data_IF_936355239087
#
_entry.id   IF_936355239087
#
_cell.length_a   1.000
_cell.length_b   1.000
_cell.length_c   1.000
_cell.angle_alpha   90.00
_cell.angle_beta   90.00
_cell.angle_gamma   90.00
#
_symmetry.space_group_name_H-M   'P 1'
#
loop_
_entity.id
_entity.type
_entity.pdbx_description
1 polymer ?
#
# COMPACT_ATOMS: atom_id res chain seq x y z
N UNK A 1 -5.46 14.02 2.33
CA UNK A 1 -7.26 12.71 2.08
C UNK A 1 -5.98 12.45 1.16
N UNK A 2 -5.75 11.49 1.10
CA UNK A 2 -4.92 10.31 0.28
C UNK A 2 -6.18 9.07 -0.31
N UNK A 3 -5.97 9.40 -1.58
CA UNK A 3 -6.91 8.56 -2.18
C UNK A 3 -6.31 6.86 -2.52
N UNK A 4 -7.81 6.12 -2.79
CA UNK A 4 -6.78 4.88 -3.35
C UNK A 4 -6.25 4.57 -4.17
N UNK A 5 -6.57 5.74 -5.63
CA UNK A 5 -5.91 5.80 -6.64
C UNK A 5 -4.58 6.49 -6.69
N UNK A 6 -3.84 6.97 -5.52
CA UNK A 6 -2.30 7.46 -4.89
C UNK A 6 -1.65 6.21 -4.73
N UNK A 7 -2.20 5.63 -3.66
CA UNK A 7 -1.72 4.61 -2.69
C UNK A 7 -1.74 3.08 -4.38
N UNK A 8 -2.56 2.60 -4.76
CA UNK A 8 -2.63 1.76 -6.10
C UNK A 8 -1.46 2.22 -6.88
N UNK A 9 -1.19 3.42 -7.55
CA UNK A 9 -0.15 4.07 -8.45
C UNK A 9 0.97 3.77 -7.72
N UNK A 10 1.13 4.40 -6.49
CA UNK A 10 2.56 3.61 -5.75
C UNK A 10 2.74 2.51 -5.72
N UNK A 11 1.50 1.80 -5.48
CA UNK A 11 2.34 -0.13 -4.80
C UNK A 11 2.75 -0.49 -6.22
N UNK A 12 1.70 0.02 -7.33
CA UNK A 12 2.25 -0.58 -8.53
C UNK A 12 3.39 0.14 -9.50
N UNK A 13 3.48 1.01 -8.75
CA UNK A 13 5.22 1.38 -9.76
C UNK A 13 6.19 0.55 -8.48
N UNK A 14 6.05 0.47 -7.53
CA UNK A 14 6.89 -0.24 -6.59
C UNK A 14 6.82 -1.77 -6.62
N UNK A 15 5.85 -2.19 -7.98
CA UNK A 15 6.11 -3.60 -8.52
C UNK A 15 5.01 -4.82 -6.50
N UNK A 16 4.74 -3.80 -5.98
CA UNK A 16 3.72 -4.43 -5.27
C UNK A 16 2.45 -5.44 -5.28
N UNK A 17 2.01 -4.64 -6.43
CA UNK A 17 0.83 -5.28 -7.07
C UNK A 17 0.74 -4.52 -8.68
N UNK A 18 0.38 -5.40 -9.51
CA UNK A 18 0.21 -5.23 -11.10
C UNK A 18 -1.18 -5.39 -11.14
N UNK A 19 -2.18 -5.29 -10.84
CA UNK A 19 -3.51 -5.04 -11.28
C UNK A 19 -4.07 -4.27 -10.13
N UNK A 20 -5.59 -3.97 -10.47
CA UNK A 20 -6.32 -3.58 -9.84
C UNK A 20 -7.41 -4.72 -8.95
N UNK A 21 -7.07 -5.88 -9.59
CA UNK A 21 -7.49 -6.80 -8.73
C UNK A 21 -6.64 -7.24 -7.52
N UNK A 22 -5.38 -7.33 -7.85
CA UNK A 22 -4.09 -7.66 -6.67
C UNK A 22 -4.75 -6.85 -5.87
N UNK A 23 -4.42 -5.25 -6.06
CA UNK A 23 -5.13 -4.57 -5.24
C UNK A 23 -5.89 -4.75 -4.84
N UNK A 24 -7.03 -4.76 -5.00
CA UNK A 24 -8.35 -4.79 -4.24
C UNK A 24 -8.27 -6.17 -3.36
N UNK A 25 -7.42 -6.97 -3.54
CA UNK A 25 -6.75 -8.32 -2.67
C UNK A 25 -6.04 -7.79 -1.61
N UNK A 26 -5.54 -6.94 -1.38
CA UNK A 26 -3.98 -6.35 -1.24
C UNK A 26 -4.74 -5.78 0.25
N UNK A 27 -6.01 -4.93 -0.34
CA UNK A 27 -7.05 -4.13 0.60
C UNK A 27 -8.05 -5.23 1.73
N UNK A 28 -7.71 -6.24 1.13
CA UNK A 28 -8.77 -7.45 1.87
C UNK A 28 -10.32 -7.78 1.20
N UNK A 29 -10.03 -6.89 0.00
CA UNK A 29 -11.31 -6.87 -1.01
C UNK A 29 -11.94 -7.89 -1.74
N UNK A 30 -12.82 -8.18 -2.41
CA UNK A 30 -13.14 -8.71 -3.52
C UNK A 30 -12.47 -8.12 -5.13
N UNK A 31 -12.18 -8.79 -6.08
CA UNK A 31 -11.31 -8.38 -7.29
C UNK A 31 -11.82 -6.91 -8.04
N UNK A 32 -13.05 -7.18 -7.72
CA UNK A 32 -13.65 -5.95 -8.62
C UNK A 32 -14.11 -4.69 -7.73
N UNK A 33 -13.37 -4.63 -6.44
CA UNK A 33 -13.95 -3.71 -5.29
C UNK A 33 -13.33 -2.34 -5.80
N UNK A 34 -11.82 -2.31 -6.22
CA UNK A 34 -11.32 -1.14 -6.36
C UNK A 34 -12.13 -0.06 -7.82
N UNK A 35 -11.82 -0.80 -8.85
CA UNK A 35 -12.50 -0.65 -9.92
C UNK A 35 -14.08 0.47 -9.97
N UNK A 36 -14.68 -0.64 -9.11
CA UNK A 36 -16.08 -0.01 -8.60
C UNK A 36 -16.55 1.04 -7.58
N UNK A 37 -14.93 1.36 -6.96
CA UNK A 37 -15.06 1.98 -6.00
C UNK A 37 -14.65 3.72 -6.51
N UNK A 38 -13.81 3.46 -7.16
CA UNK A 38 -13.62 4.46 -7.97
C UNK A 38 -14.30 5.17 -9.24
N UNK A 39 -15.32 4.03 -9.40
CA UNK A 39 -16.45 4.70 -10.47
C UNK A 39 -17.16 5.23 -9.92
N UNK A 40 -17.61 5.23 -8.28
CA UNK A 40 -18.50 5.82 -7.56
C UNK A 40 -18.22 6.59 -6.59
N UNK A 41 -16.72 7.26 -7.24
CA UNK A 41 -16.09 8.20 -6.34
C UNK A 41 -16.38 8.13 -4.82
N UNK A 42 -16.27 7.02 -4.06
CA UNK A 42 -15.64 6.53 -2.79
C UNK A 42 -14.51 6.57 -2.27
N UNK A 43 -14.48 7.06 -1.21
CA UNK A 43 -13.32 7.23 0.00
C UNK A 43 -12.82 5.41 0.80
N UNK A 44 -11.79 5.74 0.79
CA UNK A 44 -11.38 4.13 1.97
C UNK A 44 -12.32 4.42 2.88
N UNK A 45 -12.61 3.59 3.54
CA UNK A 45 -13.32 3.37 4.72
C UNK A 45 -12.11 3.04 5.89
N UNK A 46 -12.16 3.11 7.38
CA UNK A 46 -11.35 2.68 8.55
C UNK A 46 -11.04 1.59 7.99
N UNK A 47 -12.18 0.18 8.10
CA UNK A 47 -12.00 -1.29 7.69
C UNK A 47 -11.03 -1.42 6.65
N UNK A 48 -10.82 -0.67 5.83
CA UNK A 48 -10.05 -0.57 4.18
C UNK A 48 -9.16 0.03 4.90
N UNK A 49 -8.88 1.25 5.48
CA UNK A 49 -7.06 1.42 6.00
C UNK A 49 -6.79 0.30 6.74
N UNK A 50 -7.13 0.30 7.65
CA UNK A 50 -6.48 -0.99 8.85
C UNK A 50 -5.99 -2.12 8.13
N UNK A 51 -7.02 -2.59 6.67
CA UNK A 51 -6.11 -3.74 5.99
C UNK A 51 -5.04 -3.20 5.57
N UNK A 52 -4.73 -2.25 4.47
CA UNK A 52 -3.88 -1.58 4.11
C UNK A 52 -2.46 -1.49 4.86
N UNK A 53 -2.67 -1.29 6.22
CA UNK A 53 -1.96 -0.68 6.89
C UNK A 53 -0.97 -2.11 7.34
N UNK A 54 -1.81 -3.29 7.48
CA UNK A 54 -1.58 -4.63 7.86
C UNK A 54 -0.63 -5.30 6.67
N UNK A 55 -1.22 -4.85 5.37
CA UNK A 55 -0.49 -5.60 4.11
C UNK A 55 0.65 -4.56 3.58
N UNK A 56 0.47 -3.61 4.44
CA UNK A 56 2.11 -2.64 4.00
C UNK A 56 2.82 -3.02 4.68
N UNK A 57 2.93 -3.01 5.89
CA UNK A 57 3.72 -3.56 7.10
C UNK A 57 4.21 -4.94 7.10
N UNK A 58 3.29 -6.36 6.47
CA UNK A 58 3.96 -7.63 5.86
C UNK A 58 4.45 -6.63 4.54
N UNK A 59 4.26 -6.25 4.00
CA UNK A 59 5.57 -6.22 2.80
C UNK A 59 6.48 -5.47 3.05
N UNK A 60 6.36 -4.38 3.95
CA UNK A 60 7.79 -3.82 4.32
C UNK A 60 8.60 -4.62 5.03
N UNK A 61 8.27 -5.17 5.67
CA UNK A 61 8.89 -6.53 6.59
C UNK A 61 9.93 -7.36 5.79
N UNK A 62 9.24 -7.94 4.60
CA UNK A 62 9.68 -8.57 3.54
C UNK A 62 10.38 -8.02 2.76
N UNK A 63 10.10 -7.04 2.40
CA UNK A 63 11.43 -6.21 1.70
C UNK A 63 12.69 -5.87 2.59
N UNK A 64 12.52 -5.69 3.93
CA UNK A 64 13.72 -5.64 4.91
C UNK A 64 14.16 -6.39 4.84
N UNK A 65 13.97 -7.82 4.97
CA UNK A 65 14.03 -9.24 5.03
C UNK A 65 14.79 -9.04 4.08
N UNK A 66 14.86 -9.38 2.11
CA UNK A 66 15.10 -9.33 1.14
C UNK A 66 16.42 -8.54 1.28
N UNK A 67 16.43 -7.26 1.83
CA UNK A 67 17.82 -6.36 2.04
C UNK A 67 18.86 -6.90 2.27
N UNK A 68 18.26 -7.71 3.62
CA UNK A 68 19.72 -8.18 4.28
C UNK A 68 20.19 -9.41 3.54
N UNK A 69 19.06 -9.98 3.19
CA UNK A 69 19.64 -11.48 2.64
C UNK A 69 20.56 -10.99 1.19
N UNK A 70 20.15 -10.22 0.13
CA UNK A 70 20.80 -9.90 -1.06
C UNK A 70 22.07 -9.76 -0.76
N UNK A 71 23.04 -10.22 -1.57
CA UNK A 71 24.83 -9.81 -1.72
C UNK A 71 24.66 -8.58 -3.11
N UNK A 72 23.52 -8.64 -3.72
CA UNK A 72 23.66 -7.59 -4.78
C UNK A 72 23.52 -6.06 -4.13
N UNK A 73 24.47 -5.42 -4.63
CA UNK A 73 24.44 -4.03 -4.02
C UNK A 73 23.48 -3.33 -4.65
N UNK A 74 23.07 -3.37 -6.05
CA UNK A 74 22.34 -2.82 -6.63
C UNK A 74 20.70 -3.29 -6.04
N UNK A 75 20.42 -4.47 -5.94
CA UNK A 75 19.40 -5.01 -5.22
C UNK A 75 19.21 -4.42 -3.69
N UNK A 76 19.95 -4.31 -2.98
CA UNK A 76 19.92 -3.56 -1.84
C UNK A 76 19.68 -2.19 -1.97
N UNK A 77 20.07 -1.41 -2.26
CA UNK A 77 19.46 -0.01 -3.12
C UNK A 77 18.32 0.01 -3.41
N UNK A 78 17.79 -0.63 -4.31
CA UNK A 78 16.28 -1.04 -4.82
C UNK A 78 15.40 -1.19 -3.68
N UNK A 79 15.49 -1.98 -2.82
CA UNK A 79 14.68 -2.61 -1.63
C UNK A 79 14.93 -1.14 -0.73
N UNK A 80 16.15 -0.63 -0.06
CA UNK A 80 15.94 0.47 0.07
C UNK A 80 15.22 1.31 -0.12
N UNK A 81 15.40 1.93 -1.53
CA UNK A 81 14.05 2.79 -1.93
C UNK A 81 12.73 2.45 -2.08
N UNK A 82 12.50 1.15 -1.98
CA UNK A 82 10.98 0.72 -1.96
C UNK A 82 11.09 0.81 -0.74
N UNK A 83 11.90 0.96 0.39
CA UNK A 83 11.17 0.42 2.08
C UNK A 83 10.49 2.01 2.17
N UNK A 84 12.02 3.17 1.46
CA UNK A 84 11.30 4.12 2.00
C UNK A 84 10.19 4.64 1.64
N UNK A 85 9.68 4.32 0.23
CA UNK A 85 8.31 4.67 -0.34
C UNK A 85 6.77 4.15 0.82
N UNK A 86 7.30 2.72 0.92
CA UNK A 86 6.18 1.76 2.20
C UNK A 86 6.06 2.54 3.27
N UNK A 87 7.09 3.32 3.79
CA UNK A 87 7.02 3.99 4.88
C UNK A 87 6.24 5.29 5.03
N UNK A 88 6.64 6.24 3.40
CA UNK A 88 6.14 7.15 3.43
C UNK A 88 3.84 6.98 3.21
N UNK A 89 3.92 5.75 2.46
CA UNK A 89 2.94 5.18 2.25
C UNK A 89 1.88 5.20 3.55
N UNK A 90 2.70 4.02 4.49
CA UNK A 90 2.26 3.80 5.40
C UNK A 90 1.73 5.11 6.75
N UNK A 91 2.73 6.30 6.72
CA UNK A 91 2.75 7.22 7.07
C UNK A 91 1.06 8.03 6.62
N UNK A 92 1.05 8.63 5.56
CA UNK A 92 -0.41 9.10 5.00
C UNK A 92 -1.65 8.01 4.92
N UNK A 93 -1.21 6.89 5.11
CA UNK A 93 -2.44 5.82 5.65
C UNK A 93 -3.14 6.02 7.24
N UNK A 94 -1.90 6.01 7.85
CA UNK A 94 -2.12 6.38 9.20
C UNK A 94 -2.85 7.57 9.67
N UNK A 95 -2.27 8.71 8.64
CA UNK A 95 -2.73 10.06 9.12
C UNK A 95 -4.07 10.17 9.18
N UNK A 96 -4.71 9.55 7.67
CA UNK A 96 -6.21 9.18 7.29
C UNK A 96 -6.58 8.51 8.47
N UNK A 97 -6.46 7.85 9.09
CA UNK A 97 -6.90 6.27 9.70
C UNK A 97 -6.93 8.01 10.91
N UNK A 98 -6.26 8.19 11.37
CA UNK A 98 -6.39 9.46 12.64
C UNK A 98 -7.82 10.43 12.51
N UNK A 99 -7.67 11.19 11.23
CA UNK A 99 -8.65 11.75 10.60
C UNK A 99 -10.08 11.43 11.01
N UNK A 100 -10.34 10.59 10.27
CA UNK A 100 -11.43 9.35 10.18
C UNK A 100 -11.76 9.07 12.58
N UNK A 101 -11.05 8.48 12.87
CA UNK A 101 -11.24 8.79 14.12
C UNK A 101 -11.82 9.82 14.70
N UNK A 102 -11.15 10.92 14.51
CA UNK A 102 -11.31 12.44 15.07
C UNK A 102 -13.20 12.94 14.27
N UNK A 103 -13.71 12.26 13.49
CA UNK A 103 -14.71 12.90 12.73
C UNK A 103 -16.00 11.63 13.50
#
# INVERSE_FOLDING_TARGET
MITLTEIYEELFELGVVDTQSEFSEFCGRKPSWYSSTIARGRHPNIDVLYRLTWALHDTYLASIQAMEETSNNDEHKAFEAGVDVLEAIMGRVQDEMDRLCES
#
